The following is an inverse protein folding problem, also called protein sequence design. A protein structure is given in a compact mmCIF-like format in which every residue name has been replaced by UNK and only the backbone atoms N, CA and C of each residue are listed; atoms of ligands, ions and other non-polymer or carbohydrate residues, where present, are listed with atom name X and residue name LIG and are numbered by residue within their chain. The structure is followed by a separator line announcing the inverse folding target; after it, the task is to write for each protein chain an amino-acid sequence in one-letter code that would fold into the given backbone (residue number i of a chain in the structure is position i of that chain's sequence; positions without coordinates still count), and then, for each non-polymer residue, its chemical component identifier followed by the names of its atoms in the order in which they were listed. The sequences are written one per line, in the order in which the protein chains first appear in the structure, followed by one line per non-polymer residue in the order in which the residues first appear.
data_IF_061245187096
#
_entry.id   IF_061245187096
#
_cell.length_a   1.000
_cell.length_b   1.000
_cell.length_c   1.000
_cell.angle_alpha   90.00
_cell.angle_beta   90.00
_cell.angle_gamma   90.00
#
_symmetry.space_group_name_H-M   'P 1'
#
loop_
_entity.id
_entity.type
_entity.pdbx_description
1 polymer ?
#
# COMPACT_ATOMS: atom_id res chain seq x y z
N UNK A 1 -44.53 -23.20 -18.29
CA UNK A 1 -43.91 -21.68 -18.77
C UNK A 1 -42.94 -20.71 -17.18
N UNK A 2 -44.05 -20.74 -15.96
CA UNK A 2 -43.52 -20.21 -14.69
C UNK A 2 -42.41 -20.87 -14.45
N UNK A 3 -41.86 -22.12 -14.56
CA UNK A 3 -40.56 -22.69 -14.05
C UNK A 3 -38.92 -22.72 -14.72
N UNK A 4 -39.71 -22.03 -16.13
CA UNK A 4 -38.77 -21.60 -17.01
C UNK A 4 -38.15 -20.50 -17.23
N UNK A 5 -39.15 -19.47 -17.02
CA UNK A 5 -38.81 -18.09 -16.34
C UNK A 5 -37.91 -17.79 -14.76
N UNK A 6 -38.81 -19.15 -14.27
CA UNK A 6 -37.33 -19.32 -12.64
C UNK A 6 -36.14 -19.74 -13.42
N UNK A 7 -35.76 -20.34 -14.22
CA UNK A 7 -34.73 -20.51 -14.11
C UNK A 7 -33.93 -19.45 -14.82
N UNK A 8 -34.18 -19.11 -15.78
CA UNK A 8 -34.06 -18.29 -16.37
C UNK A 8 -33.21 -16.51 -15.64
N UNK A 9 -33.99 -16.55 -14.72
CA UNK A 9 -34.09 -15.22 -13.92
C UNK A 9 -33.09 -15.90 -12.55
N UNK A 10 -32.40 -16.72 -12.48
CA UNK A 10 -31.87 -17.80 -11.52
C UNK A 10 -30.36 -17.07 -12.39
N UNK A 11 -30.29 -17.70 -13.79
CA UNK A 11 -29.10 -17.47 -14.73
C UNK A 11 -28.56 -16.42 -14.69
N UNK A 12 -29.88 -15.19 -15.25
CA UNK A 12 -29.03 -13.91 -14.85
C UNK A 12 -28.29 -13.23 -13.73
N UNK A 13 -29.14 -13.58 -12.51
CA UNK A 13 -28.94 -13.23 -11.17
C UNK A 13 -27.27 -13.90 -11.14
N UNK A 14 -26.92 -14.89 -11.40
CA UNK A 14 -25.47 -15.65 -11.39
C UNK A 14 -24.37 -14.88 -12.18
N UNK A 15 -25.30 -14.57 -13.28
CA UNK A 15 -24.42 -14.16 -14.51
C UNK A 15 -23.84 -12.50 -13.36
N UNK A 16 -24.61 -11.57 -13.59
CA UNK A 16 -24.57 -10.18 -12.67
C UNK A 16 -23.52 -10.51 -10.59
N UNK A 17 -23.61 -11.22 -10.34
CA UNK A 17 -22.73 -11.90 -9.26
C UNK A 17 -21.55 -12.13 -9.97
N UNK A 18 -20.92 -13.01 -10.87
CA UNK A 18 -19.98 -13.48 -11.46
C UNK A 18 -19.63 -11.88 -11.89
N UNK A 19 -19.82 -11.27 -12.96
CA UNK A 19 -19.62 -9.73 -13.37
C UNK A 19 -18.83 -9.26 -11.98
N UNK A 20 -19.63 -8.91 -11.37
CA UNK A 20 -19.48 -7.94 -9.84
C UNK A 20 -17.95 -8.82 -9.65
N UNK A 21 -17.71 -9.56 -9.05
CA UNK A 21 -16.78 -10.52 -8.50
C UNK A 21 -15.46 -10.35 -9.13
N UNK A 22 -15.80 -10.40 -10.43
CA UNK A 22 -14.51 -9.92 -11.78
C UNK A 22 -14.08 -8.91 -11.84
N UNK A 23 -15.12 -7.85 -11.05
CA UNK A 23 -14.65 -6.42 -11.11
C UNK A 23 -13.60 -6.32 -10.28
N UNK A 24 -13.33 -6.88 -9.00
CA UNK A 24 -13.22 -6.19 -7.58
C UNK A 24 -12.27 -7.21 -7.64
N UNK A 25 -11.30 -8.04 -8.65
CA UNK A 25 -9.94 -8.60 -8.84
C UNK A 25 -9.09 -7.40 -9.51
N UNK A 26 -9.98 -6.73 -9.60
CA UNK A 26 -9.16 -5.61 -11.24
C UNK A 26 -8.79 -4.23 -10.46
N UNK A 27 -8.44 -4.14 -9.08
CA UNK A 27 -7.61 -3.02 -8.24
C UNK A 27 -6.38 -3.31 -7.38
N UNK A 28 -5.37 -3.13 -8.11
CA UNK A 28 -4.34 -2.88 -6.81
C UNK A 28 -4.49 -1.26 -6.19
N UNK A 29 -4.54 -1.40 -4.16
CA UNK A 29 -4.50 -0.59 -3.60
C UNK A 29 -3.21 -0.43 -3.09
N UNK A 30 -2.72 1.30 -3.20
CA UNK A 30 -1.45 1.31 -3.05
C UNK A 30 -1.67 2.80 -1.81
N UNK A 31 -1.02 2.73 -0.64
CA UNK A 31 -0.67 3.58 0.17
C UNK A 31 0.09 4.88 0.01
N UNK A 32 -0.69 5.88 0.58
CA UNK A 32 0.56 6.89 0.50
C UNK A 32 0.56 7.85 1.55
N UNK A 33 1.82 8.30 2.35
CA UNK A 33 1.44 9.15 3.61
C UNK A 33 1.93 10.40 3.15
N UNK A 34 1.33 11.39 3.22
CA UNK A 34 1.57 12.91 2.78
C UNK A 34 1.39 14.18 4.34
N UNK A 35 2.06 15.04 3.98
CA UNK A 35 1.55 16.11 5.09
C UNK A 35 0.78 16.94 3.95
N UNK A 36 -0.67 16.75 4.28
CA UNK A 36 -1.48 17.57 3.26
C UNK A 36 -2.06 18.55 4.47
N UNK A 37 -2.05 18.61 5.60
CA UNK A 37 -2.24 19.73 6.75
C UNK A 37 -1.19 20.04 7.33
N UNK A 38 -1.35 21.27 7.79
CA UNK A 38 -0.29 21.76 8.81
C UNK A 38 0.74 22.35 7.98
N UNK A 39 1.96 22.24 8.54
CA UNK A 39 3.11 23.61 8.08
C UNK A 39 3.77 23.06 6.73
N UNK A 40 3.79 21.46 6.72
CA UNK A 40 4.04 21.04 5.23
C UNK A 40 3.14 20.75 4.03
N UNK A 41 1.74 21.07 4.46
CA UNK A 41 0.93 21.17 3.40
C UNK A 41 0.94 21.23 2.21
N UNK A 42 1.47 22.60 1.79
CA UNK A 42 1.98 22.91 0.46
C UNK A 42 3.00 21.73 -0.33
N UNK A 43 3.89 20.97 0.24
CA UNK A 43 4.48 20.18 -0.19
C UNK A 43 4.22 18.57 -0.27
N UNK A 44 3.27 18.41 0.61
CA UNK A 44 2.34 16.89 0.67
C UNK A 44 1.15 17.13 -0.72
N UNK A 45 1.06 18.49 -0.85
CA UNK A 45 -0.23 18.90 -2.04
C UNK A 45 0.52 18.46 -3.38
N UNK A 46 2.01 18.33 -3.52
CA UNK A 46 2.54 18.73 -5.02
C UNK A 46 2.91 17.06 -4.82
N UNK A 47 3.16 16.33 -3.82
CA UNK A 47 3.66 15.12 -3.95
C UNK A 47 2.11 14.52 -4.36
N UNK A 48 0.82 14.37 -3.71
CA UNK A 48 -0.42 14.26 -4.01
C UNK A 48 -0.51 14.01 -5.66
N UNK A 49 0.10 15.61 -6.17
CA UNK A 49 -0.70 15.32 -7.53
C UNK A 49 0.14 14.83 -8.44
N UNK A 50 1.67 14.83 -8.38
CA UNK A 50 2.70 13.84 -8.49
C UNK A 50 2.19 12.15 -8.47
N UNK A 51 1.96 11.85 -7.46
CA UNK A 51 1.31 10.36 -7.58
C UNK A 51 0.08 9.89 -7.98
N UNK A 52 -1.18 11.16 -8.14
CA UNK A 52 -2.05 11.20 -8.64
C UNK A 52 -1.95 11.16 -10.73
N UNK A 53 -0.88 12.19 -11.05
CA UNK A 53 -0.75 11.46 -12.14
C UNK A 53 0.30 10.87 -12.85
N UNK A 54 1.28 10.18 -11.68
CA UNK A 54 1.94 8.43 -12.26
C UNK A 54 0.98 7.73 -11.84
N UNK A 55 0.11 7.63 -11.30
CA UNK A 55 -1.21 6.21 -11.14
C UNK A 55 -2.46 6.28 -12.88
N UNK A 56 -2.52 8.03 -12.92
CA UNK A 56 -3.26 8.26 -14.13
C UNK A 56 -2.93 7.88 -15.26
N UNK A 57 -1.64 7.91 -15.73
CA UNK A 57 -0.43 7.73 -16.42
C UNK A 57 -0.28 5.94 -16.80
N UNK A 58 -0.16 5.63 -15.55
CA UNK A 58 -0.10 3.54 -15.45
C UNK A 58 -1.20 3.27 -15.67
N UNK A 59 -2.43 3.39 -15.53
CA UNK A 59 -3.50 3.20 -15.19
C UNK A 59 -4.35 3.66 -16.94
N UNK A 60 -3.65 4.67 -17.49
CA UNK A 60 -4.30 5.23 -19.22
C UNK A 60 -3.70 4.17 -19.98
N UNK A 61 -2.37 3.65 -19.56
CA UNK A 61 -1.35 2.93 -20.14
C UNK A 61 -1.83 1.05 -19.63
N UNK A 62 -2.98 1.03 -19.24
CA UNK A 62 -3.52 -0.43 -19.19
C UNK A 62 -3.28 -1.15 -17.65
N UNK A 63 -2.86 -0.33 -16.98
CA UNK A 63 -2.45 -0.75 -15.09
C UNK A 63 -1.42 -2.01 -15.30
N UNK A 64 -1.46 -2.27 -14.15
CA UNK A 64 -0.02 -3.21 -13.62
C UNK A 64 -0.71 -4.68 -14.19
N UNK A 65 -0.47 -5.36 -14.96
CA UNK A 65 -0.60 -6.65 -15.11
C UNK A 65 -2.63 -6.75 -15.33
N UNK A 66 -2.45 -5.44 -15.96
CA UNK A 66 -4.23 -5.50 -16.37
C UNK A 66 -5.03 -4.87 -15.27
N UNK A 67 -4.91 -4.62 -14.02
CA UNK A 67 -5.20 -3.94 -12.97
C UNK A 67 -4.85 -2.74 -12.65
N UNK A 68 -5.96 -1.58 -12.36
CA UNK A 68 -5.63 -0.65 -12.30
C UNK A 68 -5.22 -0.14 -10.86
N UNK A 69 -4.07 0.87 -10.71
CA UNK A 69 -4.00 1.52 -9.27
C UNK A 69 -4.86 2.54 -8.76
N UNK A 70 -5.02 1.85 -7.72
CA UNK A 70 -6.14 3.15 -6.74
C UNK A 70 -5.02 3.42 -5.44
N UNK A 71 -5.35 4.75 -5.07
CA UNK A 71 -4.45 5.30 -4.13
C UNK A 71 -4.83 5.31 -3.24
N UNK A 72 -4.64 5.46 -1.95
CA UNK A 72 -4.95 5.46 -0.55
C UNK A 72 -4.49 6.64 0.17
N UNK A 73 -4.90 7.84 -0.01
CA UNK A 73 -3.94 8.76 0.52
C UNK A 73 -4.02 9.21 2.22
N UNK A 74 -3.25 8.76 2.85
CA UNK A 74 -3.10 8.92 4.19
C UNK A 74 -2.69 10.95 5.06
N UNK A 75 -3.35 11.49 5.70
CA UNK A 75 -2.62 12.68 5.89
C UNK A 75 -2.30 12.35 7.51
N UNK A 76 -0.83 12.60 7.40
CA UNK A 76 0.56 12.56 8.63
C UNK A 76 0.65 13.42 9.34
N UNK A 77 -0.56 15.10 9.09
CA UNK A 77 -0.54 16.24 9.82
C UNK A 77 1.42 16.47 9.80
N UNK A 78 2.02 15.61 9.67
CA UNK A 78 3.68 15.97 9.89
C UNK A 78 4.08 15.79 11.01
N UNK A 79 3.16 14.93 11.37
CA UNK A 79 3.86 14.74 13.36
C UNK A 79 3.93 12.75 12.98
N UNK A 80 4.73 12.16 14.07
CA UNK A 80 4.99 11.45 13.83
C UNK A 80 3.96 10.15 14.13
N UNK A 81 3.49 10.30 15.75
CA UNK A 81 2.01 9.67 15.90
C UNK A 81 0.75 9.43 14.67
N UNK A 82 0.77 10.34 14.32
CA UNK A 82 -0.38 10.17 13.14
C UNK A 82 0.59 9.19 11.72
N UNK A 83 1.15 9.74 11.82
CA UNK A 83 1.72 8.83 10.60
C UNK A 83 2.04 7.65 10.97
N UNK A 84 1.95 6.97 11.93
CA UNK A 84 2.30 5.81 12.37
C UNK A 84 0.88 5.22 12.78
N UNK A 85 0.09 5.49 13.11
CA UNK A 85 -1.45 5.21 13.01
C UNK A 85 -1.70 5.05 11.52
N UNK A 86 -1.57 6.08 11.11
CA UNK A 86 -1.89 5.95 9.08
C UNK A 86 -1.56 4.80 8.51
N UNK A 87 0.15 4.92 8.51
CA UNK A 87 0.59 2.98 8.22
C UNK A 87 -0.43 1.97 9.01
N UNK A 88 -0.61 1.95 10.04
CA UNK A 88 -1.36 0.44 10.78
C UNK A 88 -2.69 0.61 10.23
N UNK A 89 -3.05 1.75 9.76
CA UNK A 89 -4.78 1.42 9.32
C UNK A 89 -4.57 1.69 7.58
N UNK A 90 -3.54 2.12 7.05
CA UNK A 90 -3.40 1.72 5.54
C UNK A 90 -2.87 -0.02 5.38
N UNK A 91 -1.99 -0.61 5.77
CA UNK A 91 -1.78 -2.20 6.12
C UNK A 91 -3.00 -2.51 6.82
N UNK A 92 -3.78 -2.63 7.75
CA UNK A 92 -4.24 -3.37 8.61
C UNK A 92 -5.91 -3.56 7.86
N UNK A 93 -6.63 -2.47 7.58
CA UNK A 93 -7.92 -1.90 6.92
C UNK A 93 -7.90 -1.40 5.93
N UNK A 94 -6.88 -1.35 5.29
CA UNK A 94 -7.31 -0.79 3.89
C UNK A 94 -6.82 -1.75 2.61
N UNK A 95 -6.13 -2.84 3.69
CA UNK A 95 -5.42 -3.48 2.80
C UNK A 95 -4.66 -2.85 1.51
N UNK A 96 -3.73 -2.17 1.63
CA UNK A 96 -2.81 -1.86 0.27
C UNK A 96 -1.92 -3.26 0.07
N UNK A 97 -1.06 -3.20 -1.02
CA UNK A 97 -0.13 -3.72 -0.71
C UNK A 97 1.85 -3.50 -1.15
N UNK A 98 1.50 -1.58 -0.92
CA UNK A 98 2.83 -1.36 -0.70
C UNK A 98 2.55 0.44 0.17
N UNK A 99 3.04 1.02 1.22
CA UNK A 99 2.72 2.11 1.11
C UNK A 99 3.89 2.87 0.39
N UNK A 100 3.70 3.95 0.05
CA UNK A 100 4.65 4.82 -0.82
C UNK A 100 4.26 6.07 0.40
N UNK A 101 5.38 7.58 -0.15
CA UNK A 101 5.20 8.80 0.31
C UNK A 101 6.39 8.73 1.60
N UNK A 102 6.54 9.64 2.14
CA UNK A 102 7.08 9.66 3.38
C UNK A 102 7.92 11.04 3.08
N UNK A 103 7.17 12.38 3.73
CA UNK A 103 7.56 13.81 4.10
C UNK A 103 8.50 14.08 4.62
N UNK A 104 8.35 14.36 5.96
CA UNK A 104 9.13 14.00 7.19
C UNK A 104 10.01 13.28 7.64
N UNK A 105 11.26 13.21 7.91
CA UNK A 105 12.01 12.35 8.60
C UNK A 105 12.08 11.45 9.44
N UNK A 106 11.23 12.33 10.78
CA UNK A 106 10.44 12.14 12.14
C UNK A 106 9.40 10.76 11.87
N UNK A 107 8.45 11.60 10.72
CA UNK A 107 7.29 10.62 10.63
C UNK A 107 7.73 9.53 9.94
N UNK A 108 8.35 9.66 8.44
CA UNK A 108 9.24 8.11 8.15
C UNK A 108 9.68 7.15 9.11
N UNK A 109 10.21 7.98 9.78
CA UNK A 109 10.72 6.86 11.02
C UNK A 109 10.03 6.29 11.74
N UNK A 110 9.11 6.77 12.29
CA UNK A 110 8.09 6.12 13.07
C UNK A 110 6.86 5.23 12.20
N UNK A 111 7.01 5.34 11.04
CA UNK A 111 5.79 4.91 10.04
C UNK A 111 6.16 3.73 9.55
N UNK A 112 8.12 3.39 9.32
CA UNK A 112 8.96 2.20 8.80
C UNK A 112 8.86 1.54 10.09
N UNK A 113 9.41 2.01 11.32
CA UNK A 113 9.14 1.31 12.19
C UNK A 113 7.68 0.03 12.58
N UNK A 114 6.66 0.37 12.08
CA UNK A 114 5.69 -0.53 11.94
C UNK A 114 5.59 -0.85 10.82
N UNK A 115 5.93 -0.55 9.27
CA UNK A 115 6.21 -1.46 7.98
C UNK A 115 7.29 -2.60 8.49
N UNK A 116 8.25 -2.38 8.84
CA UNK A 116 9.24 -3.19 9.28
C UNK A 116 8.72 -4.19 10.20
N UNK A 117 8.15 -3.96 11.46
CA UNK A 117 7.48 -5.00 12.23
C UNK A 117 6.32 -5.85 11.46
N UNK A 118 5.59 -5.33 10.81
CA UNK A 118 4.70 -6.03 9.68
C UNK A 118 5.37 -7.13 8.79
N UNK A 119 6.84 -6.76 8.20
CA UNK A 119 7.08 -7.25 7.22
C UNK A 119 6.82 -6.34 6.16
N UNK A 120 5.94 -5.43 5.98
CA UNK A 120 5.28 -4.77 4.83
C UNK A 120 6.00 -3.76 4.12
N UNK A 121 6.32 -3.56 2.50
CA UNK A 121 6.55 -2.96 1.62
C UNK A 121 6.30 -1.02 2.05
N UNK A 122 7.44 -0.74 2.28
CA UNK A 122 7.52 1.05 2.69
C UNK A 122 8.38 1.78 1.66
N UNK A 123 7.70 2.39 0.38
CA UNK A 123 8.57 3.01 -0.19
C UNK A 123 8.70 4.61 -0.22
N UNK A 124 9.88 5.33 0.75
CA UNK A 124 10.34 6.31 1.15
C UNK A 124 11.14 7.07 -0.35
N UNK A 125 10.16 8.24 -0.37
CA UNK A 125 10.50 8.95 -1.24
C UNK A 125 11.26 10.29 -1.22
N UNK A 126 10.96 10.86 -0.44
CA UNK A 126 11.29 12.29 0.26
C UNK A 126 12.68 12.33 2.29
N UNK A 127 11.84 11.82 3.11
CA UNK A 127 12.68 11.26 4.42
C UNK A 127 13.82 11.09 4.28
N UNK A 128 14.55 11.81 4.59
CA UNK A 128 16.51 11.90 4.72
C UNK A 128 17.28 11.77 5.43
N UNK A 129 16.96 11.32 6.82
CA UNK A 129 17.70 11.17 8.02
C UNK A 129 17.90 9.66 7.71
N UNK A 130 19.77 9.59 7.65
CA UNK A 130 20.65 8.68 8.35
C UNK A 130 20.14 7.15 8.88
N UNK A 131 19.18 7.15 10.53
CA UNK A 131 18.54 6.62 10.57
C UNK A 131 16.95 5.54 10.11
N UNK A 132 16.75 6.11 9.07
CA UNK A 132 15.85 5.82 8.29
C UNK A 132 16.53 4.41 7.72
N UNK A 133 17.83 4.77 6.89
CA UNK A 133 18.52 3.76 5.92
C UNK A 133 19.72 2.76 6.83
N UNK A 134 20.12 3.44 8.43
CA UNK A 134 20.55 2.52 8.96
C UNK A 134 20.13 0.91 9.36
N UNK A 135 20.67 0.12 8.87
CA UNK A 135 19.98 -1.42 9.18
C UNK A 135 19.74 -1.93 10.63
N UNK A 136 20.40 -0.85 11.50
CA UNK A 136 20.71 -0.94 12.91
C UNK A 136 18.44 -0.28 13.56
N UNK A 137 18.49 0.37 12.34
CA UNK A 137 16.87 1.43 13.22
C UNK A 137 16.00 1.15 13.41
N UNK A 138 15.93 -0.45 12.68
CA UNK A 138 14.62 -1.40 13.17
C UNK A 138 15.12 -2.98 13.65
N UNK A 139 15.95 -3.05 13.81
CA UNK A 139 16.74 -4.40 14.12
C UNK A 139 16.14 -4.78 15.93
N UNK A 140 15.53 -4.29 16.64
CA UNK A 140 15.02 -4.74 17.51
C UNK A 140 14.15 -5.32 17.76
N UNK A 141 13.44 -6.12 16.70
CA UNK A 141 13.02 -6.84 16.32
C UNK A 141 13.34 -7.97 15.25
N UNK A 142 14.12 -8.71 15.91
CA UNK A 142 15.22 -9.88 15.58
C UNK A 142 14.74 -10.85 14.85
N UNK A 143 14.11 -10.54 13.66
CA UNK A 143 13.77 -12.12 12.85
C UNK A 143 13.79 -11.71 11.67
N UNK A 144 13.47 -10.68 10.75
CA UNK A 144 13.81 -10.40 9.35
C UNK A 144 14.79 -10.39 8.55
N UNK A 145 15.79 -10.19 9.10
CA UNK A 145 16.99 -10.11 7.91
C UNK A 145 17.84 -11.77 8.29
N UNK A 146 17.68 -12.02 9.45
CA UNK A 146 18.08 -13.66 9.60
C UNK A 146 17.31 -14.65 8.91
N UNK A 147 15.31 -14.57 9.03
CA UNK A 147 14.37 -15.03 8.34
C UNK A 147 15.13 -15.23 7.12
N UNK A 148 15.08 -14.08 6.46
CA UNK A 148 15.32 -13.72 4.95
C UNK A 148 16.29 -14.83 4.54
N UNK A 149 17.66 -14.28 5.01
CA UNK A 149 19.33 -14.92 5.00
C UNK A 149 19.01 -16.45 4.49
N UNK A 150 17.69 -16.53 5.87
CA UNK A 150 17.52 -18.28 6.25
C UNK A 150 16.37 -19.28 4.62
N UNK A 151 15.80 -17.94 4.40
CA UNK A 151 14.70 -18.68 3.40
C UNK A 151 15.62 -18.76 2.43
N UNK A 152 16.66 -17.44 1.85
CA UNK A 152 16.99 -17.62 0.35
C UNK A 152 18.24 -18.73 0.72
N UNK A 153 18.73 -19.25 1.99
CA UNK A 153 19.40 -20.40 1.65
C UNK A 153 18.82 -21.67 1.50
N UNK A 154 17.67 -21.63 1.82
CA UNK A 154 16.82 -22.87 1.73
C UNK A 154 16.23 -23.06 -0.01
N UNK A 155 16.19 -21.83 -0.22
CA UNK A 155 15.65 -22.02 -2.28
C UNK A 155 16.65 -22.45 -2.56
N UNK A 156 18.34 -22.31 -1.96
CA UNK A 156 19.89 -22.66 -2.96
C UNK A 156 20.16 -23.45 -2.71
N UNK A 157 19.37 -24.36 -1.95
CA UNK A 157 20.07 -26.06 -1.60
C UNK A 157 18.55 -26.96 -1.38
N UNK A 158 17.87 -27.15 -3.18
CA UNK A 158 16.33 -28.14 -2.49
C UNK A 158 17.06 -29.30 -2.56
N UNK A 159 16.95 -30.05 -1.39
CA UNK A 159 16.82 -31.30 -1.41
C UNK A 159 16.62 -32.25 -2.23
#
# INVERSE_FOLDING_TARGET
MKRFALVVAMACILALVASAAFASSHVIKVGVLLPLTGKHAKFGEIEKQSFEMAVDEINKAGGVNGKKIELIIEDTQGKPDIGRSAMEKLITQDKVVLVGGGYSSSVVYAAAGVAVNKGFPFLVNTGSADKITEPSAFTAAGTRADSLKKKLKKEKDPA
#
